data_IF_727231532047
#
_entry.id   IF_727231532047
#
_cell.length_a   1.000
_cell.length_b   1.000
_cell.length_c   1.000
_cell.angle_alpha   90.00
_cell.angle_beta   90.00
_cell.angle_gamma   90.00
#
_symmetry.space_group_name_H-M   'P 1'
#
loop_
_entity.id
_entity.type
_entity.pdbx_description
1 polymer ?
#
# COMPACT_ATOMS: atom_id res chain seq x y z
N UNK A 1 0.34 2.86 50.43
CA UNK A 1 1.06 1.61 49.68
C UNK A 1 -0.40 1.97 48.32
N UNK A 2 -1.59 1.59 48.78
CA UNK A 2 -2.82 0.92 47.44
C UNK A 2 -2.97 2.78 46.78
N UNK A 3 -2.86 3.64 47.54
CA UNK A 3 -2.35 4.86 46.61
C UNK A 3 -1.74 5.27 45.54
N UNK A 4 -0.11 4.75 46.31
CA UNK A 4 0.73 5.07 45.31
C UNK A 4 0.85 4.05 44.18
N UNK A 5 0.09 2.77 44.48
CA UNK A 5 0.15 1.57 42.90
C UNK A 5 -1.00 2.40 41.96
N UNK A 6 -1.87 3.05 42.29
CA UNK A 6 -2.64 3.67 41.73
C UNK A 6 -2.08 4.78 40.67
N UNK A 7 -1.65 5.24 41.42
CA UNK A 7 -0.60 6.85 40.99
C UNK A 7 0.11 6.11 39.82
N UNK A 8 0.72 5.37 40.19
CA UNK A 8 1.65 4.23 38.94
C UNK A 8 0.79 3.68 38.29
N UNK A 9 -0.27 3.62 38.08
CA UNK A 9 -0.88 2.74 37.46
C UNK A 9 -1.29 4.14 36.22
N UNK A 10 -1.90 5.24 36.72
CA UNK A 10 -2.55 6.17 35.88
C UNK A 10 -1.00 6.97 35.42
N UNK A 11 -0.02 6.72 36.05
CA UNK A 11 1.27 7.67 35.61
C UNK A 11 1.47 6.39 34.29
N UNK A 12 1.31 5.04 34.27
CA UNK A 12 1.75 4.09 32.77
C UNK A 12 0.62 4.45 31.77
N UNK A 13 -0.96 4.73 32.21
CA UNK A 13 -1.47 4.77 31.46
C UNK A 13 -0.93 5.98 30.32
N UNK A 14 -0.30 7.52 30.85
CA UNK A 14 -0.01 8.18 30.55
C UNK A 14 0.95 8.52 29.64
N UNK A 15 2.07 7.28 29.71
CA UNK A 15 2.61 7.09 29.38
C UNK A 15 2.05 6.21 28.04
N UNK A 16 1.86 5.22 28.21
CA UNK A 16 1.32 4.46 26.79
C UNK A 16 0.57 5.57 26.28
N UNK A 17 -0.46 6.21 26.44
CA UNK A 17 -0.90 7.38 25.50
C UNK A 17 -0.27 8.23 24.71
N UNK A 18 0.83 8.33 25.44
CA UNK A 18 2.10 9.56 25.03
C UNK A 18 2.70 9.11 23.94
N UNK A 19 3.19 8.03 24.29
CA UNK A 19 3.83 7.36 23.03
C UNK A 19 3.23 7.35 21.43
N UNK A 20 1.78 6.78 21.84
CA UNK A 20 1.25 6.84 20.45
C UNK A 20 0.74 8.15 20.00
N UNK A 21 0.72 9.28 20.55
CA UNK A 21 1.01 10.63 19.88
C UNK A 21 1.66 11.21 18.57
N UNK A 22 2.85 10.12 18.59
CA UNK A 22 3.78 10.05 17.82
C UNK A 22 3.77 9.07 16.84
N UNK A 23 2.97 8.22 16.50
CA UNK A 23 2.34 7.13 15.85
C UNK A 23 2.23 7.73 14.18
N UNK A 24 2.58 7.47 13.49
CA UNK A 24 2.25 7.94 11.99
C UNK A 24 2.10 6.58 11.42
N UNK A 25 2.68 5.03 11.50
CA UNK A 25 2.08 4.09 10.83
C UNK A 25 2.05 2.87 11.41
N UNK A 26 1.23 2.52 11.08
CA UNK A 26 0.56 1.10 11.39
C UNK A 26 1.89 0.08 12.11
N UNK A 27 2.93 -0.20 11.30
CA UNK A 27 4.33 -0.83 12.20
C UNK A 27 4.52 -0.27 13.38
N UNK A 28 4.79 1.08 13.31
CA UNK A 28 4.69 1.81 15.04
C UNK A 28 3.68 1.60 15.65
N UNK A 29 2.77 1.45 15.60
CA UNK A 29 1.60 1.09 16.21
C UNK A 29 1.43 -0.15 16.88
N UNK A 30 1.72 -1.18 16.06
CA UNK A 30 1.99 -2.30 16.45
C UNK A 30 3.08 -3.22 17.27
N UNK A 31 4.25 -2.07 17.11
CA UNK A 31 5.51 -2.15 17.74
C UNK A 31 5.11 -1.61 18.99
N UNK A 32 4.70 -0.63 19.54
CA UNK A 32 4.32 0.01 20.57
C UNK A 32 3.40 -0.98 21.63
N UNK A 33 2.18 -1.76 20.69
CA UNK A 33 1.53 -2.32 21.27
C UNK A 33 1.97 -3.60 22.14
N UNK A 34 3.00 -4.31 20.89
CA UNK A 34 3.77 -5.59 21.39
C UNK A 34 4.62 -5.26 22.78
N UNK A 35 5.06 -4.01 22.88
CA UNK A 35 6.09 -3.44 24.22
C UNK A 35 5.01 -2.90 25.47
N UNK A 36 4.30 -2.93 25.34
CA UNK A 36 3.26 -2.39 26.40
C UNK A 36 2.61 -4.42 26.78
N UNK A 37 2.43 -4.87 26.04
CA UNK A 37 1.60 -5.72 26.06
C UNK A 37 1.51 -7.16 27.38
N UNK A 38 3.09 -6.86 27.57
CA UNK A 38 3.53 -7.80 28.72
C UNK A 38 2.56 -7.21 30.48
N UNK A 39 1.99 -5.65 30.17
CA UNK A 39 1.77 -4.93 31.07
C UNK A 39 0.10 -4.92 31.23
N UNK A 40 -0.54 -5.54 30.48
CA UNK A 40 -2.03 -6.18 30.15
C UNK A 40 -2.55 -7.25 31.51
N UNK A 41 -1.72 -7.29 32.02
CA UNK A 41 -2.21 -8.01 33.55
C UNK A 41 -2.97 -7.05 34.68
N UNK A 42 -3.06 -6.00 34.43
CA UNK A 42 -3.79 -4.92 35.06
C UNK A 42 -4.41 -4.62 33.97
N UNK A 43 -5.83 -4.78 34.55
CA UNK A 43 -7.39 -4.21 34.06
C UNK A 43 -7.18 -2.80 33.33
N UNK A 44 -6.77 -2.13 34.10
CA UNK A 44 -6.89 -0.60 33.66
C UNK A 44 -5.74 -0.43 32.68
N UNK A 45 -4.67 -0.43 32.58
CA UNK A 45 -3.64 -0.82 32.13
C UNK A 45 -4.09 -1.22 30.20
N UNK A 46 -4.90 -2.82 30.48
CA UNK A 46 -5.35 -3.60 29.56
C UNK A 46 -6.33 -2.94 28.34
N UNK A 47 -7.32 -2.11 29.44
CA UNK A 47 -7.97 -1.37 28.98
C UNK A 47 -7.68 0.11 27.87
N UNK A 48 -6.43 0.70 28.20
CA UNK A 48 -5.76 1.59 27.60
C UNK A 48 -5.44 0.92 26.51
N UNK A 49 -4.57 -0.62 26.75
CA UNK A 49 -4.13 -0.98 25.46
C UNK A 49 -4.65 -1.02 24.36
N UNK A 50 -6.01 -1.63 24.86
CA UNK A 50 -7.32 -2.57 23.98
C UNK A 50 -7.92 -1.46 23.00
N UNK A 51 -8.03 0.27 23.86
CA UNK A 51 -8.11 1.54 23.05
C UNK A 51 -7.07 1.92 22.48
N UNK A 52 -5.77 1.52 22.05
CA UNK A 52 -4.92 1.96 21.65
C UNK A 52 -4.96 0.81 19.90
N UNK A 53 -5.72 -0.44 20.57
CA UNK A 53 -5.17 -1.09 19.37
C UNK A 53 -6.30 -0.84 18.47
N UNK A 54 -7.59 -0.26 18.68
CA UNK A 54 -8.60 0.87 18.02
C UNK A 54 -7.79 1.85 17.04
N UNK A 55 -7.71 2.67 17.80
CA UNK A 55 -6.07 3.55 17.36
C UNK A 55 -5.56 3.08 15.95
N UNK A 56 -4.72 2.13 16.02
CA UNK A 56 -4.25 1.53 15.04
C UNK A 56 -4.77 1.03 14.00
N UNK A 57 -5.89 0.38 14.20
CA UNK A 57 -7.18 -0.24 13.23
C UNK A 57 -7.56 1.17 12.18
N UNK A 58 -7.87 1.82 13.09
CA UNK A 58 -8.46 3.62 12.18
C UNK A 58 -7.31 3.82 11.64
N UNK A 59 -6.26 3.85 11.93
CA UNK A 59 -5.21 4.45 11.25
C UNK A 59 -5.29 3.58 9.40
N UNK A 60 -4.95 1.86 9.61
CA UNK A 60 -4.78 1.19 8.72
C UNK A 60 -6.03 1.57 7.84
N UNK A 61 -7.52 1.78 8.16
CA UNK A 61 -8.81 1.82 7.56
C UNK A 61 -8.60 3.38 6.94
N UNK A 62 -7.89 4.80 7.49
CA UNK A 62 -7.44 5.24 6.92
C UNK A 62 -6.61 5.45 5.28
N UNK A 63 -5.28 4.50 5.90
CA UNK A 63 -4.46 4.15 4.69
C UNK A 63 -5.39 3.37 3.37
N UNK A 64 -5.93 1.70 3.42
CA UNK A 64 -6.49 1.43 2.62
C UNK A 64 -7.73 2.25 1.92
N UNK A 65 -8.69 3.80 3.03
CA UNK A 65 -9.41 4.60 2.24
C UNK A 65 -8.42 5.71 1.67
N UNK A 66 -7.26 5.88 1.58
CA UNK A 66 -6.65 6.94 0.92
C UNK A 66 -6.35 5.72 -0.73
N UNK A 67 -6.01 4.71 -0.76
CA UNK A 67 -5.36 3.88 -1.70
C UNK A 67 -6.51 3.63 -2.66
N UNK A 68 -8.00 2.96 -1.71
CA UNK A 68 -9.42 3.18 -2.71
C UNK A 68 -9.34 4.60 -3.65
N UNK A 69 -9.42 5.40 -2.60
CA UNK A 69 -9.78 6.89 -3.07
C UNK A 69 -8.55 6.98 -4.19
N UNK A 70 -7.33 7.02 -4.09
CA UNK A 70 -6.28 7.13 -5.26
C UNK A 70 -6.27 6.12 -6.36
N UNK A 71 -6.91 4.57 -6.10
CA UNK A 71 -7.91 3.60 -7.32
C UNK A 71 -8.41 4.51 -7.90
N UNK A 72 -9.42 4.93 -7.40
CA UNK A 72 -10.44 5.70 -8.16
C UNK A 72 -10.80 7.11 -8.71
N UNK A 73 -9.26 7.28 -8.86
CA UNK A 73 -9.27 8.83 -9.50
C UNK A 73 -9.31 8.52 -11.06
N UNK A 74 -10.06 9.70 -11.58
CA UNK A 74 -10.09 9.81 -13.49
C UNK A 74 -8.91 9.82 -13.90
N UNK A 75 -8.00 10.21 -13.28
CA UNK A 75 -6.36 10.67 -13.60
C UNK A 75 -5.30 10.11 -12.90
N UNK A 76 -4.91 9.33 -13.61
CA UNK A 76 -3.40 8.74 -12.85
C UNK A 76 -2.48 9.93 -13.43
N UNK A 77 -1.55 9.90 -12.35
CA UNK A 77 -0.54 10.59 -12.56
C UNK A 77 0.55 9.91 -12.67
N UNK A 78 0.97 9.56 -13.98
CA UNK A 78 2.54 8.85 -14.22
C UNK A 78 3.41 9.81 -14.62
N UNK A 79 4.74 9.13 -14.02
CA UNK A 79 5.84 10.72 -14.48
C UNK A 79 5.98 10.23 -16.09
N UNK A 80 6.48 11.35 -16.88
CA UNK A 80 6.08 11.26 -18.45
C UNK A 80 7.24 9.91 -18.93
N UNK A 81 8.43 9.39 -18.38
CA UNK A 81 9.05 9.06 -18.65
C UNK A 81 8.32 7.73 -18.55
N UNK A 82 7.31 6.90 -18.03
CA UNK A 82 6.80 5.63 -18.00
C UNK A 82 5.71 5.42 -19.11
N UNK A 83 6.18 4.51 -19.52
CA UNK A 83 5.22 3.82 -20.56
C UNK A 83 3.92 3.66 -20.36
N UNK A 84 2.88 3.58 -20.78
CA UNK A 84 1.78 3.96 -20.60
C UNK A 84 1.06 2.40 -20.00
N UNK A 85 0.84 1.22 -20.50
CA UNK A 85 0.59 0.36 -19.93
C UNK A 85 1.40 0.02 -18.77
N UNK A 86 2.46 -0.57 -18.63
CA UNK A 86 3.84 -0.80 -17.35
C UNK A 86 3.62 0.59 -16.39
N UNK A 87 3.48 1.57 -17.02
CA UNK A 87 3.27 2.38 -15.58
C UNK A 87 2.38 2.40 -14.77
N UNK A 88 0.88 2.38 -15.13
CA UNK A 88 -0.46 1.72 -14.69
C UNK A 88 -0.05 0.65 -13.53
N UNK A 89 0.26 -0.02 -14.55
CA UNK A 89 0.25 -1.22 -13.89
C UNK A 89 1.31 -1.52 -12.68
N UNK A 90 2.92 -0.36 -13.00
CA UNK A 90 3.77 0.10 -11.85
C UNK A 90 3.35 0.82 -10.82
N UNK A 91 1.90 1.56 -10.64
CA UNK A 91 1.70 2.21 -9.70
C UNK A 91 0.52 1.75 -9.22
N UNK A 92 -0.12 0.66 -10.08
CA UNK A 92 -1.25 -0.24 -8.71
C UNK A 92 -0.65 -1.27 -8.16
N UNK A 93 0.28 -1.65 -8.69
CA UNK A 93 1.19 -2.72 -7.78
C UNK A 93 2.01 -2.21 -6.85
N UNK A 94 2.35 -0.80 -6.81
CA UNK A 94 2.89 -0.10 -5.78
C UNK A 94 2.06 0.58 -4.38
N UNK A 95 0.61 0.64 -4.80
CA UNK A 95 -0.13 0.90 -3.83
C UNK A 95 -0.87 -0.69 -3.46
N UNK A 96 -0.65 -1.93 -3.88
CA UNK A 96 -0.98 -3.23 -3.33
C UNK A 96 0.11 -3.26 -2.51
N UNK A 97 1.25 -3.35 -2.77
CA UNK A 97 2.49 -3.45 -1.82
C UNK A 97 3.05 -2.26 -0.79
N UNK A 98 1.72 -1.21 -0.21
CA UNK A 98 1.45 -0.02 0.94
C UNK A 98 0.67 -1.05 1.74
N UNK A 99 -0.61 -1.44 1.33
CA UNK A 99 -1.49 -1.81 1.79
C UNK A 99 -0.60 -3.31 2.53
N UNK A 100 -0.63 -4.10 1.49
CA UNK A 100 0.00 -5.57 2.27
C UNK A 100 1.15 -5.29 3.42
N UNK A 101 2.29 -4.63 3.04
CA UNK A 101 3.28 -4.22 4.38
C UNK A 101 2.98 -4.22 5.71
N UNK A 102 1.19 -3.15 5.50
CA UNK A 102 0.63 -2.84 7.09
C UNK A 102 -0.35 -3.72 7.29
N UNK A 103 -0.78 -4.89 6.26
CA UNK A 103 -1.30 -6.06 6.90
C UNK A 103 -0.54 -7.03 7.48
N UNK A 104 0.42 -7.08 7.11
CA UNK A 104 1.57 -8.27 7.31
C UNK A 104 2.36 -7.86 8.72
N UNK A 105 1.86 -6.27 8.77
CA UNK A 105 2.39 -6.25 10.69
C UNK A 105 1.27 -6.83 11.56
N UNK A 106 0.10 -6.30 11.43
CA UNK A 106 -0.88 -7.11 11.94
C UNK A 106 -1.44 -8.39 12.26
N UNK A 107 -0.88 -9.05 10.95
CA UNK A 107 -1.21 -10.37 10.99
C UNK A 107 -0.36 -11.13 11.91
N UNK A 108 1.11 -10.56 11.82
CA UNK A 108 2.15 -11.01 13.15
C UNK A 108 1.98 -10.65 14.52
N UNK A 109 1.37 -9.46 14.49
CA UNK A 109 0.84 -9.45 15.53
C UNK A 109 -0.67 -10.53 16.78
N UNK A 110 -0.02 -11.16 16.71
CA UNK A 110 -0.79 -12.63 17.28
C UNK A 110 -1.09 -12.59 18.51
N UNK A 111 -0.68 -11.38 19.61
CA UNK A 111 -1.03 -10.66 20.56
C UNK A 111 -2.19 -10.24 20.97
N UNK A 112 -2.69 -9.06 19.33
CA UNK A 112 -3.40 -8.52 19.75
C UNK A 112 -4.86 -8.82 20.27
N UNK A 113 -5.65 -8.13 20.74
CA UNK A 113 -6.93 -8.87 20.93
C UNK A 113 -7.82 -8.79 19.40
N UNK A 114 -8.44 -9.36 19.11
CA UNK A 114 -9.73 -9.18 18.16
C UNK A 114 -11.05 -8.66 18.75
N UNK A 115 -11.06 -7.53 17.78
CA UNK A 115 -12.07 -6.78 17.34
C UNK A 115 -12.84 -6.95 16.42
N UNK A 116 -14.23 -6.20 16.34
CA UNK A 116 -15.05 -6.40 15.33
C UNK A 116 -14.94 -5.32 14.05
N UNK A 117 -13.88 -4.07 14.52
CA UNK A 117 -13.87 -2.92 13.93
C UNK A 117 -12.39 -4.06 12.85
N UNK A 118 -11.71 -4.95 13.38
CA UNK A 118 -10.50 -5.64 12.90
C UNK A 118 -11.34 -6.75 11.74
N UNK A 119 -11.95 -7.23 12.19
CA UNK A 119 -12.65 -8.13 10.81
C UNK A 119 -13.08 -7.23 9.86
N UNK A 120 -14.08 -6.10 9.92
CA UNK A 120 -14.23 -4.90 9.16
C UNK A 120 -13.15 -4.43 8.47
N UNK A 121 -11.92 -4.01 8.58
CA UNK A 121 -10.72 -3.52 8.40
C UNK A 121 -10.32 -5.16 7.13
N UNK A 122 -10.25 -6.27 7.62
CA UNK A 122 -9.78 -7.12 7.12
C UNK A 122 -10.36 -7.31 5.87
N UNK A 123 -11.86 -7.03 5.89
CA UNK A 123 -13.02 -7.35 4.74
C UNK A 123 -12.40 -6.03 3.86
N UNK A 124 -12.70 -5.23 4.14
CA UNK A 124 -12.29 -4.03 3.60
C UNK A 124 -10.80 -3.84 2.64
N UNK A 125 -9.71 -4.63 3.29
CA UNK A 125 -8.31 -4.93 2.62
C UNK A 125 -8.28 -6.02 1.57
N UNK A 126 -9.20 -6.89 1.68
CA UNK A 126 -9.41 -7.60 0.87
C UNK A 126 -10.01 -7.75 -0.48
N UNK A 127 -11.07 -6.92 0.05
CA UNK A 127 -11.81 -6.45 -1.88
C UNK A 127 -11.20 -5.49 -2.08
N UNK A 128 -10.29 -4.13 -1.71
CA UNK A 128 -9.22 -3.44 -2.37
C UNK A 128 -8.15 -4.52 -2.78
N UNK A 129 -7.79 -4.72 -1.91
CA UNK A 129 -7.03 -6.60 -2.74
C UNK A 129 -6.92 -6.90 -3.82
N UNK A 130 -8.15 -7.47 -4.13
CA UNK A 130 -9.07 -7.67 -5.25
C UNK A 130 -9.12 -6.86 -6.43
N UNK A 131 -9.11 -5.80 -5.94
CA UNK A 131 -9.75 -4.74 -7.05
C UNK A 131 -8.12 -4.14 -7.50
N UNK A 132 -7.30 -4.17 -6.61
CA UNK A 132 -5.97 -3.71 -7.45
C UNK A 132 -5.73 -4.77 -8.84
N UNK A 133 -5.73 -6.10 -7.86
CA UNK A 133 -5.29 -7.22 -9.10
C UNK A 133 -5.92 -6.90 -10.45
N UNK A 134 -7.08 -7.23 -10.36
CA UNK A 134 -8.53 -6.93 -11.00
C UNK A 134 -7.92 -5.83 -12.23
N UNK A 135 -7.04 -4.69 -11.41
CA UNK A 135 -6.99 -3.44 -12.52
C UNK A 135 -5.85 -3.71 -12.89
N UNK A 136 -4.62 -4.39 -12.34
CA UNK A 136 -3.49 -4.66 -13.43
C UNK A 136 -3.26 -5.77 -14.17
N UNK A 137 -4.86 -6.99 -14.38
CA UNK A 137 -4.98 -7.79 -14.89
C UNK A 137 -5.47 -6.99 -16.39
N UNK A 138 -6.69 -5.92 -15.96
CA UNK A 138 -7.30 -5.10 -16.95
C UNK A 138 -6.28 -4.75 -17.64
N UNK A 139 -4.92 -4.35 -17.38
CA UNK A 139 -3.84 -3.08 -18.10
C UNK A 139 -3.28 -4.12 -19.05
N UNK A 140 -3.34 -5.30 -18.12
CA UNK A 140 -2.44 -6.27 -19.12
C UNK A 140 -3.25 -6.90 -19.73
N UNK A 141 -4.34 -7.19 -19.96
CA UNK A 141 -5.18 -7.31 -21.35
C UNK A 141 -5.48 -6.60 -22.19
N UNK A 142 -5.40 -5.44 -21.82
CA UNK A 142 -5.63 -4.04 -22.80
C UNK A 142 -4.32 -3.92 -23.62
N UNK A 143 -3.37 -3.93 -22.77
CA UNK A 143 -1.86 -4.04 -23.36
C UNK A 143 -1.99 -5.28 -24.36
N UNK A 144 -2.34 -6.40 -23.98
CA UNK A 144 -1.84 -7.72 -24.90
C UNK A 144 -2.76 -7.65 -26.05
N UNK A 145 -4.06 -6.47 -26.23
CA UNK A 145 -4.92 -6.55 -27.42
C UNK A 145 -4.53 -5.71 -28.37
N UNK A 146 -3.92 -4.37 -27.92
CA UNK A 146 -3.47 -3.23 -28.46
C UNK A 146 -1.96 -3.59 -28.68
N UNK A 147 -0.98 -4.12 -28.54
CA UNK A 147 0.19 -4.54 -29.24
C UNK A 147 0.00 -5.03 -30.42
N UNK A 148 1.11 -4.21 -31.15
CA UNK A 148 1.08 -4.27 -32.76
C UNK A 148 1.81 -6.35 -32.87
N UNK A 149 0.58 -6.54 -33.50
CA UNK A 149 0.71 -8.38 -33.55
C UNK A 149 1.61 -8.14 -34.76
N UNK A 150 2.08 -7.38 -35.48
CA UNK A 150 3.15 -7.40 -37.07
C UNK A 150 3.95 -6.75 -36.22
N UNK A 151 4.32 -6.56 -35.20
CA UNK A 151 5.47 -5.79 -35.20
C UNK A 151 7.16 -6.43 -34.93
N UNK A 152 6.88 -7.90 -35.47
CA UNK A 152 7.60 -8.76 -35.59
C UNK A 152 8.11 -8.29 -37.02
N UNK A 153 7.00 -8.38 -38.20
CA UNK A 153 7.24 -8.16 -39.17
C UNK A 153 7.91 -6.64 -39.50
N UNK A 154 7.88 -5.95 -38.71
CA UNK A 154 9.14 -4.40 -38.58
C UNK A 154 10.40 -4.98 -38.61
N UNK A 155 10.69 -6.32 -37.94
CA UNK A 155 12.09 -6.56 -38.19
C UNK A 155 12.52 -6.98 -39.49
N UNK A 156 11.65 -7.34 -40.55
CA UNK A 156 11.82 -7.78 -42.04
C UNK A 156 12.28 -6.50 -42.93
N UNK A 157 12.04 -5.25 -42.24
CA UNK A 157 12.48 -3.91 -43.05
C UNK A 157 13.84 -3.70 -43.05
N UNK A 158 14.30 -3.54 -44.21
CA UNK A 158 16.00 -2.91 -44.11
C UNK A 158 16.20 -1.85 -42.82
N UNK A 159 16.94 -1.97 -42.33
CA UNK A 159 17.50 -1.19 -41.08
C UNK A 159 18.14 0.17 -41.70
N UNK A 160 18.55 0.30 -43.16
CA UNK A 160 19.31 1.51 -43.84
C UNK A 160 18.27 1.94 -44.98
N UNK A 161 17.87 2.67 -44.78
CA UNK A 161 17.22 3.66 -46.09
C UNK A 161 17.83 4.80 -46.63
N UNK A 162 17.46 4.82 -48.16
CA UNK A 162 17.99 6.05 -48.41
C UNK A 162 17.43 7.76 -48.05
N UNK A 163 18.30 8.32 -47.54
CA UNK A 163 17.61 9.59 -47.05
C UNK A 163 17.56 10.84 -48.21
N UNK A 164 16.20 10.92 -47.97
CA UNK A 164 15.03 11.57 -48.88
C UNK A 164 15.49 13.03 -49.40
N UNK A 165 16.13 13.34 -47.67
CA UNK A 165 16.20 15.07 -47.89
C UNK A 165 17.77 15.34 -48.44
N UNK A 166 18.64 14.13 -48.04
CA UNK A 166 20.15 14.59 -48.56
C UNK A 166 20.50 13.22 -49.37
N UNK A 167 20.81 13.70 -50.25
CA UNK A 167 21.20 12.30 -51.61
C UNK A 167 22.58 12.18 -51.74
N UNK A 168 22.45 11.00 -50.93
CA UNK A 168 23.70 10.27 -51.00
C UNK A 168 23.65 9.73 -49.40
N UNK A 169 22.92 9.77 -48.61
CA UNK A 169 23.26 9.51 -47.53
C UNK A 169 22.56 8.19 -46.84
N UNK A 170 22.68 7.66 -46.21
CA UNK A 170 21.53 6.33 -45.52
C UNK A 170 21.12 7.20 -44.32
N UNK A 171 19.30 7.09 -43.85
CA UNK A 171 19.22 6.66 -42.72
C UNK A 171 19.11 5.43 -42.28
N UNK A 172 18.92 5.92 -41.14
CA UNK A 172 17.99 4.54 -40.35
C UNK A 172 17.06 4.66 -40.02
N UNK A 173 16.39 3.50 -40.26
CA UNK A 173 14.38 3.06 -40.56
C UNK A 173 14.28 2.79 -39.26
N UNK A 174 14.25 3.12 -37.74
CA UNK A 174 13.64 2.63 -37.10
C UNK A 174 12.33 3.71 -36.86
N UNK A 175 11.63 3.07 -37.38
CA UNK A 175 9.92 3.85 -37.34
C UNK A 175 9.80 4.06 -35.80
N UNK A 176 9.73 5.40 -35.38
CA UNK A 176 9.24 5.93 -33.86
C UNK A 176 8.09 5.69 -33.68
#
# INVERSE_FOLDING_TARGET
FRSAIKDLEVMMQNLISSSFETMTTVQQGVEFLDVYQHLSNRETIKRTIDKKTVEVYILFNEELSWVNKDLNRKAMYLAPQMPHFAGQAHWARSLRRRIDRSMQFLVQATFLTKIGLGDETMEFFQTLEQSLDDFVRKIFTDWTVNVDRDSIKRLERPLMIRNLDDKGKLSVNFDM
#
